data_IF_515357136083
#
_entry.id   IF_515357136083
#
_cell.length_a   1.000
_cell.length_b   1.000
_cell.length_c   1.000
_cell.angle_alpha   90.00
_cell.angle_beta   90.00
_cell.angle_gamma   90.00
#
_symmetry.space_group_name_H-M   'P 1'
#
loop_
_entity.id
_entity.type
_entity.pdbx_description
1 polymer ?
#
# COMPACT_ATOMS: atom_id res chain seq x y z
N UNK A 1 1.59 -2.68 -20.24
CA UNK A 1 1.66 -1.19 -19.71
C UNK A 1 2.96 -1.07 -20.51
N UNK A 2 2.79 0.24 -21.34
CA UNK A 2 4.58 0.53 -22.28
C UNK A 2 5.66 0.75 -21.19
N UNK A 3 6.95 0.22 -21.34
CA UNK A 3 7.64 0.93 -20.58
C UNK A 3 8.13 2.13 -20.33
N UNK A 4 7.50 3.00 -21.44
CA UNK A 4 7.27 4.77 -21.25
C UNK A 4 6.49 4.99 -20.23
N UNK A 5 5.43 4.14 -20.49
CA UNK A 5 3.98 4.78 -19.57
C UNK A 5 4.75 4.82 -17.74
N UNK A 6 5.47 3.27 -17.39
CA UNK A 6 6.16 3.60 -15.96
C UNK A 6 7.07 4.65 -15.88
N UNK A 7 7.76 4.84 -16.61
CA UNK A 7 9.00 5.51 -16.51
C UNK A 7 8.47 7.05 -15.85
N UNK A 8 7.37 7.11 -16.98
CA UNK A 8 6.64 8.56 -16.50
C UNK A 8 5.48 8.61 -15.22
N UNK A 9 5.62 7.55 -14.72
CA UNK A 9 4.87 7.55 -13.45
C UNK A 9 5.87 7.92 -12.44
N UNK A 10 6.84 7.37 -12.59
CA UNK A 10 7.97 7.06 -11.59
C UNK A 10 8.81 8.63 -11.71
N UNK A 11 8.71 9.27 -13.07
CA UNK A 11 9.44 10.63 -12.95
C UNK A 11 8.54 11.21 -12.33
N UNK A 12 7.03 11.38 -12.26
CA UNK A 12 5.65 12.38 -12.21
C UNK A 12 5.96 12.33 -10.37
N UNK A 13 6.35 11.03 -9.93
CA UNK A 13 5.84 10.77 -8.30
C UNK A 13 4.62 10.11 -7.71
N UNK A 14 3.92 9.56 -8.81
CA UNK A 14 2.81 8.96 -8.97
C UNK A 14 2.91 7.79 -8.45
N UNK A 15 4.01 7.16 -8.22
CA UNK A 15 4.03 5.66 -7.20
C UNK A 15 3.97 6.24 -5.39
N UNK A 16 3.04 5.42 -5.25
CA UNK A 16 2.68 6.07 -3.70
C UNK A 16 2.82 4.66 -3.22
N UNK A 17 3.11 3.16 -3.22
CA UNK A 17 3.20 2.17 -2.28
C UNK A 17 4.26 1.20 -3.27
N UNK A 18 4.61 0.53 -3.07
CA UNK A 18 5.20 -0.94 -3.61
C UNK A 18 5.09 -1.67 -2.51
N UNK A 19 5.14 -3.13 -3.14
CA UNK A 19 5.19 -4.44 -2.36
C UNK A 19 6.70 -4.29 -2.28
N UNK A 20 7.15 -5.02 -1.00
CA UNK A 20 8.75 -5.32 0.02
C UNK A 20 8.58 -6.57 0.34
N UNK A 21 9.56 -7.37 0.35
CA UNK A 21 10.03 -8.28 1.39
C UNK A 21 10.27 -8.04 2.89
N UNK A 22 10.31 -8.94 3.93
CA UNK A 22 10.13 -8.69 4.91
C UNK A 22 11.46 -8.03 5.59
N UNK A 23 12.23 -7.62 4.57
CA UNK A 23 13.25 -6.81 4.85
C UNK A 23 13.06 -5.55 4.46
N UNK A 24 12.14 -5.44 4.01
CA UNK A 24 11.79 -3.74 2.84
C UNK A 24 12.76 -3.78 1.75
N UNK A 25 12.99 -4.86 0.96
CA UNK A 25 13.68 -5.05 -0.62
C UNK A 25 12.45 -4.87 -1.15
N UNK A 26 12.03 -3.89 -1.88
CA UNK A 26 11.34 -4.22 -3.40
C UNK A 26 11.44 -5.41 -4.27
N UNK A 27 10.02 -5.97 -4.39
CA UNK A 27 10.18 -7.06 -4.99
C UNK A 27 9.01 -7.21 -5.66
N UNK A 28 8.64 -8.17 -6.97
CA UNK A 28 7.98 -8.57 -7.81
C UNK A 28 7.47 -9.92 -7.65
N UNK A 29 8.24 -10.65 -6.79
CA UNK A 29 8.39 -12.66 -6.50
C UNK A 29 7.30 -12.03 -5.36
N UNK A 30 6.50 -13.46 -5.88
CA UNK A 30 5.68 -14.29 -5.10
C UNK A 30 6.24 -14.99 -3.42
N UNK A 31 5.98 -14.64 -2.60
CA UNK A 31 4.86 -14.00 -1.94
C UNK A 31 4.44 -12.82 -1.68
N UNK A 32 5.40 -11.79 -1.51
CA UNK A 32 5.38 -10.67 -1.29
C UNK A 32 4.62 -10.23 -2.17
N UNK A 33 5.31 -10.07 -3.16
CA UNK A 33 4.02 -9.09 -4.41
C UNK A 33 3.29 -10.01 -4.91
N UNK A 34 2.00 -10.65 -4.50
CA UNK A 34 0.90 -11.29 -4.47
C UNK A 34 0.52 -11.25 -6.07
N UNK A 35 0.56 -10.33 -6.94
CA UNK A 35 -0.10 -10.34 -8.06
C UNK A 35 0.68 -9.75 -9.00
N UNK A 36 2.45 -9.97 -9.01
CA UNK A 36 3.14 -9.36 -10.16
C UNK A 36 3.56 -8.13 -10.88
N UNK A 37 2.45 -7.36 -9.74
CA UNK A 37 2.59 -6.15 -10.73
C UNK A 37 3.83 -5.48 -11.02
N UNK A 38 3.92 -4.86 -11.90
CA UNK A 38 5.06 -4.30 -12.81
C UNK A 38 5.98 -3.44 -11.85
N UNK A 39 7.20 -3.23 -11.71
CA UNK A 39 7.98 -2.25 -10.46
C UNK A 39 7.16 -1.95 -9.14
N UNK A 40 6.99 -3.90 -8.49
CA UNK A 40 5.86 -4.05 -7.62
C UNK A 40 4.98 -3.01 -6.87
N UNK A 41 4.24 -2.20 -7.96
CA UNK A 41 3.75 -1.17 -7.13
C UNK A 41 2.30 -1.74 -7.09
N UNK A 42 1.87 -1.21 -5.74
CA UNK A 42 0.77 -1.41 -5.14
C UNK A 42 0.02 -0.15 -4.96
N UNK A 43 -0.01 0.83 -5.26
CA UNK A 43 -0.44 1.73 -5.17
C UNK A 43 -0.30 3.09 -6.03
N UNK A 44 -0.78 4.01 -6.64
CA UNK A 44 -0.78 5.77 -7.59
C UNK A 44 -1.30 6.07 -6.60
N UNK A 45 -0.74 7.55 -6.79
CA UNK A 45 -1.50 9.03 -6.51
C UNK A 45 -1.36 9.50 -7.68
N UNK A 46 -2.79 10.71 -8.06
CA UNK A 46 -3.11 11.83 -8.64
C UNK A 46 -1.76 12.24 -8.59
N UNK A 47 -1.20 13.40 -10.10
CA UNK A 47 -0.14 14.60 -9.80
C UNK A 47 -1.03 15.26 -9.32
N UNK A 48 -2.14 15.69 -8.86
CA UNK A 48 -2.35 16.71 -7.97
C UNK A 48 -2.49 16.31 -6.03
N UNK A 49 -2.36 14.86 -5.82
CA UNK A 49 -2.08 14.20 -4.64
C UNK A 49 -3.57 14.19 -3.89
N UNK A 50 -4.72 14.30 -4.41
CA UNK A 50 -5.90 14.36 -3.40
C UNK A 50 -6.69 12.83 -4.38
N UNK A 51 -6.37 12.23 -5.45
CA UNK A 51 -6.96 10.52 -5.69
C UNK A 51 -5.87 9.90 -5.32
N UNK A 52 -6.14 8.47 -4.40
CA UNK A 52 -5.33 7.67 -3.91
C UNK A 52 -6.13 6.21 -4.61
N UNK A 53 -4.94 5.58 -5.73
CA UNK A 53 -5.84 4.40 -5.89
C UNK A 53 -4.92 2.99 -5.17
N UNK A 54 -5.43 1.69 -4.58
CA UNK A 54 -4.78 1.04 -4.04
C UNK A 54 -5.05 0.09 -3.96
N UNK A 55 -4.31 -1.61 -4.19
CA UNK A 55 -4.58 -3.04 -4.32
C UNK A 55 -4.58 -2.94 -2.72
N UNK A 56 -3.88 -3.08 -2.07
CA UNK A 56 -4.27 -3.03 -0.47
C UNK A 56 -5.36 -2.73 0.11
N UNK A 57 -6.09 -3.11 0.91
CA UNK A 57 -7.57 -3.13 1.76
C UNK A 57 -6.93 -2.65 3.23
N UNK A 58 -6.57 -1.18 3.16
CA UNK A 58 -6.37 -1.09 4.65
C UNK A 58 -7.45 -0.55 5.36
N UNK A 59 -9.04 -0.21 5.05
CA UNK A 59 -10.22 -0.37 5.54
C UNK A 59 -10.73 -2.28 5.83
N UNK A 60 -9.50 -3.05 5.82
CA UNK A 60 -10.13 -4.35 6.64
C UNK A 60 -8.86 -4.59 7.09
N UNK A 61 -8.18 -3.82 7.37
CA UNK A 61 -7.30 -3.48 8.64
C UNK A 61 -7.55 -2.58 9.94
N UNK A 62 -8.96 -2.26 10.15
CA UNK A 62 -8.85 -1.31 11.38
C UNK A 62 -8.83 -1.81 12.58
N UNK A 63 -9.47 -3.36 12.83
CA UNK A 63 -9.14 -4.30 14.46
C UNK A 63 -9.03 -5.47 14.09
N UNK A 64 -8.49 -6.10 15.13
CA UNK A 64 -7.96 -7.35 15.43
C UNK A 64 -9.68 -8.39 14.89
N UNK A 65 -10.67 -7.68 14.84
CA UNK A 65 -11.95 -8.80 14.43
C UNK A 65 -11.76 -8.82 12.73
N UNK A 66 -11.39 -7.94 12.18
CA UNK A 66 -11.11 -8.19 10.88
C UNK A 66 -10.14 -9.05 10.75
N UNK A 67 -8.68 -9.12 11.12
CA UNK A 67 -7.13 -10.48 11.10
C UNK A 67 -8.45 -11.84 10.99
N UNK A 68 -7.52 -12.37 9.72
CA UNK A 68 -8.10 -14.05 9.61
C UNK A 68 -8.39 -14.83 10.91
N UNK A 69 -7.07 -15.20 12.14
CA UNK A 69 -6.76 -15.32 13.49
C UNK A 69 -8.38 -14.47 14.48
N UNK A 70 -8.54 -13.00 13.68
CA UNK A 70 -9.48 -12.28 15.25
C UNK A 70 -8.39 -11.72 16.02
N UNK A 71 -7.23 -11.67 15.98
CA UNK A 71 -5.97 -11.13 17.10
C UNK A 71 -5.87 -12.17 18.42
N UNK A 72 -5.77 -13.48 17.69
CA UNK A 72 -5.21 -14.74 18.47
C UNK A 72 -4.37 -14.94 18.20
N UNK A 73 -3.27 -14.53 17.08
CA UNK A 73 -2.02 -15.26 16.95
C UNK A 73 -1.40 -14.39 16.52
N UNK A 74 -0.70 -14.73 14.99
CA UNK A 74 0.61 -13.73 14.32
C UNK A 74 0.51 -12.20 13.51
N UNK A 75 -1.00 -12.01 13.78
CA UNK A 75 -0.98 -10.93 12.63
C UNK A 75 -1.53 -9.89 13.33
N UNK A 76 -1.04 -9.52 14.58
CA UNK A 76 -0.98 -8.52 15.59
C UNK A 76 -2.43 -8.03 16.32
N UNK A 77 -2.83 -6.69 15.50
CA UNK A 77 -4.19 -6.33 16.63
C UNK A 77 -4.80 -5.42 15.59
N UNK A 78 -4.48 -5.65 14.27
CA UNK A 78 -5.22 -5.04 12.68
C UNK A 78 -5.13 -3.73 13.18
N UNK A 79 -4.52 -2.61 13.77
CA UNK A 79 -4.71 -1.34 13.74
C UNK A 79 -3.76 -0.17 12.67
N UNK A 80 -3.25 -1.27 11.66
CA UNK A 80 -2.68 -0.69 10.72
C UNK A 80 -2.98 0.05 9.91
N UNK A 81 -4.08 -0.03 9.68
CA UNK A 81 -5.11 0.47 8.78
C UNK A 81 -5.44 1.72 9.05
N UNK A 82 -5.89 1.83 10.52
CA UNK A 82 -5.85 3.13 11.20
C UNK A 82 -4.95 4.30 11.49
N UNK A 83 -3.62 3.76 11.00
CA UNK A 83 -2.56 4.73 11.32
C UNK A 83 -2.22 5.30 9.63
N UNK A 84 -2.85 4.51 8.31
CA UNK A 84 -3.20 4.91 7.47
C UNK A 84 -4.03 5.87 7.22
N UNK A 85 -5.33 5.79 7.43
CA UNK A 85 -5.65 6.95 7.24
C UNK A 85 -5.41 8.02 8.21
N UNK A 86 -5.24 7.98 9.54
CA UNK A 86 -4.56 9.40 10.52
C UNK A 86 -3.49 9.58 9.43
N UNK A 87 -2.41 9.35 8.88
CA UNK A 87 -1.58 9.85 7.76
C UNK A 87 -2.31 10.48 6.54
N UNK A 88 -2.85 10.02 6.30
CA UNK A 88 -3.73 11.17 4.91
C UNK A 88 -4.50 11.93 6.06
N UNK A 89 -5.12 12.64 6.94
CA UNK A 89 -6.04 13.31 7.44
C UNK A 89 -5.03 14.32 8.27
N UNK A 90 -3.72 13.55 9.11
CA UNK A 90 -2.41 14.92 9.27
C UNK A 90 -2.58 15.79 8.41
N UNK A 91 -2.76 16.35 7.46
CA UNK A 91 -2.52 17.15 6.14
C UNK A 91 -3.53 17.92 6.88
N UNK A 92 -4.67 17.90 7.07
CA UNK A 92 -6.03 18.73 7.13
C UNK A 92 -6.68 19.08 8.18
N UNK A 93 -5.89 18.61 10.06
CA UNK A 93 -6.06 18.18 11.28
C UNK A 93 -4.91 19.06 11.53
N UNK A 94 -3.72 19.50 11.14
CA UNK A 94 -3.08 20.36 11.97
C UNK A 94 -2.86 21.94 11.88
#
# INVERSE_FOLDING_TARGET
VPEVDLRRLEAEGCVAFRYCDAQGQVTQAFPDCPNGSIGAIAGLVSQSGRILGLMPHPERNLSRLHLPDRGAGAWGDGSEGLQFFRGLLDRYLG
#
